data_IF_738956061553
#
_entry.id   IF_738956061553
#
_cell.length_a   1.000
_cell.length_b   1.000
_cell.length_c   1.000
_cell.angle_alpha   90.00
_cell.angle_beta   90.00
_cell.angle_gamma   90.00
#
_symmetry.space_group_name_H-M   'P 1'
#
loop_
_entity.id
_entity.type
_entity.pdbx_description
1 polymer ?
#
# COMPACT_ATOMS: atom_id res chain seq x y z
N UNK A 1 -15.59 45.26 36.38
CA UNK A 1 -15.52 44.05 36.28
C UNK A 1 -15.48 43.79 34.46
N UNK A 2 -15.52 44.33 33.71
CA UNK A 2 -13.98 44.32 33.17
C UNK A 2 -13.16 43.19 33.20
N UNK A 3 -13.69 42.04 32.43
CA UNK A 3 -12.59 41.12 32.16
C UNK A 3 -13.61 40.84 31.36
N UNK A 4 -14.15 40.92 30.22
CA UNK A 4 -14.71 40.67 28.32
C UNK A 4 -14.51 41.10 27.43
N UNK A 5 -13.48 42.11 27.55
CA UNK A 5 -12.86 42.69 26.10
C UNK A 5 -11.52 42.40 26.11
N UNK A 6 -11.13 41.22 26.27
CA UNK A 6 -9.37 41.04 26.02
C UNK A 6 -9.17 39.69 25.31
N UNK A 7 -9.91 39.13 24.12
CA UNK A 7 -9.88 38.25 23.67
C UNK A 7 -10.24 38.00 22.05
N UNK A 8 -9.86 38.90 21.42
CA UNK A 8 -10.30 39.30 20.10
C UNK A 8 -9.03 39.94 18.99
N UNK A 9 -8.08 38.79 19.55
CA UNK A 9 -6.81 39.69 19.46
C UNK A 9 -6.22 38.24 18.77
N UNK A 10 -6.52 38.04 17.63
CA UNK A 10 -5.55 37.58 16.17
C UNK A 10 -5.27 35.78 16.83
N UNK A 11 -5.91 34.55 16.78
CA UNK A 11 -5.72 33.40 16.00
C UNK A 11 -5.17 33.55 14.88
N UNK A 12 -3.98 34.03 14.40
CA UNK A 12 -3.41 33.82 13.07
C UNK A 12 -3.33 31.78 12.89
N UNK A 13 -4.37 31.56 12.16
CA UNK A 13 -4.32 30.39 11.91
C UNK A 13 -3.38 30.16 10.64
N UNK A 14 -2.15 29.70 11.09
CA UNK A 14 -1.01 29.18 10.14
C UNK A 14 -1.90 28.31 9.26
N UNK A 15 -2.25 28.34 7.99
CA UNK A 15 -2.85 27.34 7.16
C UNK A 15 -0.98 27.20 6.61
N UNK A 16 -0.21 26.17 6.92
CA UNK A 16 0.72 25.85 6.00
C UNK A 16 0.13 24.99 4.90
N UNK A 17 -0.07 25.96 4.09
CA UNK A 17 -0.12 25.22 2.48
C UNK A 17 1.39 24.34 2.65
N UNK A 18 0.56 23.01 2.69
CA UNK A 18 2.23 22.34 2.03
C UNK A 18 1.51 22.60 0.88
N UNK A 19 2.86 22.99 -0.10
CA UNK A 19 2.91 23.04 -1.69
C UNK A 19 3.44 21.31 -1.49
N UNK A 20 2.73 20.96 -2.06
CA UNK A 20 2.92 19.00 -2.89
C UNK A 20 3.97 19.20 -3.66
N UNK A 21 5.19 19.09 -3.55
CA UNK A 21 6.24 19.50 -4.77
C UNK A 21 5.58 18.32 -5.97
N UNK A 22 5.76 19.07 -7.00
CA UNK A 22 5.59 18.30 -8.33
C UNK A 22 5.85 16.61 -8.16
N UNK A 23 4.94 15.66 -8.48
CA UNK A 23 5.23 14.28 -8.48
C UNK A 23 6.43 14.10 -9.65
N UNK A 24 7.35 12.98 -9.10
CA UNK A 24 8.32 12.52 -10.08
C UNK A 24 7.22 11.68 -11.04
N UNK A 25 7.63 11.59 -12.13
CA UNK A 25 7.02 10.63 -13.50
C UNK A 25 8.86 10.27 -14.11
N UNK A 26 8.40 9.39 -15.11
CA UNK A 26 9.54 8.49 -15.44
C UNK A 26 9.12 8.95 -16.71
N UNK A 27 9.95 9.12 -18.18
CA UNK A 27 9.84 9.32 -19.39
C UNK A 27 11.13 8.08 -19.83
N UNK A 28 10.28 7.00 -20.53
CA UNK A 28 11.71 5.47 -20.78
C UNK A 28 11.76 5.45 -22.47
N UNK A 29 11.35 6.59 -22.79
CA UNK A 29 11.11 6.39 -24.69
C UNK A 29 10.65 5.09 -25.29
N UNK A 30 11.25 5.19 -26.31
CA UNK A 30 11.15 4.04 -27.61
C UNK A 30 11.60 2.83 -27.42
N UNK A 31 12.31 2.89 -26.19
CA UNK A 31 13.47 1.35 -26.33
C UNK A 31 12.95 0.40 -25.21
N UNK A 32 11.95 0.90 -24.56
CA UNK A 32 11.06 -0.24 -23.49
C UNK A 32 9.46 -0.76 -24.45
N UNK A 33 9.47 -1.79 -23.79
CA UNK A 33 8.00 -2.50 -24.12
C UNK A 33 7.75 -1.72 -22.90
N UNK A 34 5.91 -1.54 -22.75
CA UNK A 34 5.04 -1.72 -21.75
C UNK A 34 4.20 -2.96 -21.66
N UNK A 35 4.17 -3.45 -20.59
CA UNK A 35 3.00 -4.69 -20.30
C UNK A 35 2.17 -4.06 -19.36
N UNK A 36 1.02 -4.35 -19.72
CA UNK A 36 -0.59 -3.90 -18.72
C UNK A 36 -0.20 -5.07 -17.98
N UNK A 37 -0.88 -3.56 -16.60
CA UNK A 37 -1.23 -4.26 -15.45
C UNK A 37 -0.01 -4.23 -14.41
N UNK A 38 -0.32 -4.46 -13.22
CA UNK A 38 0.78 -4.61 -12.26
C UNK A 38 1.48 -5.80 -11.89
N UNK A 39 2.40 -6.03 -11.25
CA UNK A 39 3.71 -7.37 -10.41
C UNK A 39 2.94 -7.19 -9.26
N UNK A 40 2.28 -8.14 -8.68
CA UNK A 40 2.00 -8.55 -7.50
C UNK A 40 3.07 -9.64 -6.84
N UNK A 41 3.65 -9.12 -5.85
CA UNK A 41 4.31 -9.90 -5.52
C UNK A 41 4.10 -10.72 -4.01
N UNK A 42 4.15 -11.72 -3.61
CA UNK A 42 3.23 -12.52 -2.25
C UNK A 42 4.76 -12.79 -1.32
N UNK A 43 4.35 -12.36 0.28
CA UNK A 43 5.20 -12.69 0.96
C UNK A 43 4.26 -13.15 2.29
N UNK A 44 4.92 -14.26 2.90
CA UNK A 44 4.36 -14.68 3.98
C UNK A 44 4.41 -13.38 4.76
N UNK A 45 2.99 -13.33 5.95
CA UNK A 45 2.80 -12.71 7.07
C UNK A 45 2.48 -13.22 7.79
N UNK A 46 3.45 -13.25 9.34
CA UNK A 46 3.19 -14.17 10.39
C UNK A 46 2.01 -14.23 10.78
N UNK A 47 1.10 -15.68 11.10
CA UNK A 47 -0.21 -16.16 11.46
C UNK A 47 -0.66 -15.41 12.90
N UNK A 48 -1.07 -14.51 13.14
CA UNK A 48 -1.93 -13.89 14.33
C UNK A 48 -0.64 -12.22 14.54
N UNK A 49 -0.33 -12.11 13.92
CA UNK A 49 0.92 -11.20 14.80
C UNK A 49 -0.42 -9.79 13.98
N UNK A 50 -0.83 -9.18 15.07
CA UNK A 50 -1.54 -8.02 14.94
C UNK A 50 -0.44 -6.32 15.19
N UNK A 51 0.48 -6.38 14.80
CA UNK A 51 1.66 -5.49 15.22
C UNK A 51 2.36 -4.87 13.70
N UNK A 52 2.48 -5.86 12.68
CA UNK A 52 3.64 -5.62 11.78
C UNK A 52 2.47 -4.63 11.06
N UNK A 53 1.34 -5.12 10.70
CA UNK A 53 0.49 -4.21 9.73
C UNK A 53 0.33 -2.76 10.19
N UNK A 54 0.49 -2.40 11.27
CA UNK A 54 0.51 -0.88 11.59
C UNK A 54 1.99 0.05 11.59
N UNK A 55 2.96 -1.09 11.11
CA UNK A 55 4.15 -0.25 11.48
C UNK A 55 4.74 0.33 10.08
N UNK A 56 5.40 1.07 9.94
CA UNK A 56 5.22 1.68 8.74
C UNK A 56 6.58 1.79 8.40
N UNK A 57 7.50 0.68 9.03
CA UNK A 57 9.25 0.37 8.44
C UNK A 57 8.30 -1.27 7.92
N UNK A 58 7.68 -1.80 8.20
CA UNK A 58 7.11 -3.26 7.90
C UNK A 58 6.11 -2.32 6.15
N UNK A 59 5.25 -1.65 6.19
CA UNK A 59 5.07 -1.80 5.20
C UNK A 59 5.61 -0.75 3.87
N UNK A 60 6.95 0.02 4.23
CA UNK A 60 7.79 0.41 3.53
C UNK A 60 8.95 -0.87 2.64
N UNK A 61 9.21 -1.77 3.48
CA UNK A 61 10.24 -2.61 2.98
C UNK A 61 10.20 -3.73 3.99
N UNK A 62 9.88 -3.83 5.42
CA UNK A 62 9.77 -5.06 6.60
C UNK A 62 9.69 -6.21 6.19
N UNK A 63 8.14 -6.26 5.30
CA UNK A 63 7.83 -6.74 4.43
C UNK A 63 8.33 -8.28 3.79
N UNK A 64 9.68 -8.09 3.51
CA UNK A 64 10.30 -8.62 2.09
C UNK A 64 11.26 -9.82 3.07
N UNK A 65 11.37 -9.58 4.10
CA UNK A 65 11.89 -9.95 5.37
C UNK A 65 11.77 -11.49 5.60
N UNK A 66 10.00 -11.73 6.04
CA UNK A 66 9.49 -12.89 5.68
C UNK A 66 9.24 -13.76 5.07
N UNK A 67 9.82 -13.42 3.80
CA UNK A 67 10.20 -14.48 3.21
C UNK A 67 8.96 -14.62 1.63
N UNK A 68 9.59 -14.32 0.42
CA UNK A 68 8.90 -14.66 -1.07
C UNK A 68 8.65 -15.99 -1.29
N UNK A 69 7.08 -15.81 -1.67
CA UNK A 69 6.29 -17.11 -1.73
C UNK A 69 5.90 -16.55 -2.95
N UNK A 70 5.67 -16.16 -4.36
CA UNK A 70 5.64 -16.14 -5.72
C UNK A 70 5.18 -14.91 -6.26
N UNK A 71 4.72 -14.96 -7.53
CA UNK A 71 4.21 -13.63 -8.18
C UNK A 71 3.42 -13.64 -9.24
N UNK A 72 2.46 -12.54 -9.46
CA UNK A 72 1.63 -12.76 -10.66
C UNK A 72 2.07 -11.67 -11.85
N UNK A 73 2.49 -11.31 -12.72
CA UNK A 73 2.51 -10.42 -13.29
C UNK A 73 1.03 -10.21 -14.44
N UNK A 74 0.72 -9.18 -14.94
CA UNK A 74 -0.22 -9.05 -15.64
C UNK A 74 -1.72 -8.36 -15.18
N UNK A 75 -1.70 -7.99 -13.82
CA UNK A 75 -2.79 -7.68 -12.58
C UNK A 75 -3.57 -6.63 -13.20
N UNK A 76 -4.56 -6.42 -14.32
CA UNK A 76 -5.08 -5.06 -14.00
C UNK A 76 -6.17 -5.29 -13.51
N UNK A 77 -7.13 -6.35 -12.31
CA UNK A 77 -8.23 -6.42 -11.24
C UNK A 77 -7.46 -6.55 -10.54
N UNK A 78 -6.84 -5.59 -9.65
CA UNK A 78 -5.96 -5.63 -7.94
C UNK A 78 -7.18 -5.74 -7.00
N UNK A 79 -8.54 -6.06 -7.32
CA UNK A 79 -9.50 -5.73 -6.11
C UNK A 79 -9.49 -7.66 -5.64
N UNK A 80 -9.76 -7.50 -4.63
CA UNK A 80 -9.57 -8.91 -3.77
C UNK A 80 -10.87 -9.15 -2.57
N UNK A 81 -11.65 -10.19 -2.42
CA UNK A 81 -12.31 -10.24 -1.08
C UNK A 81 -12.03 -11.65 -0.70
N UNK A 82 -12.16 -12.38 0.39
CA UNK A 82 -12.10 -13.23 1.10
C UNK A 82 -12.54 -13.31 2.31
N UNK A 83 -13.46 -14.49 2.71
CA UNK A 83 -13.40 -14.62 3.78
C UNK A 83 -13.09 -16.03 4.67
N UNK A 84 -12.27 -15.67 5.89
CA UNK A 84 -11.92 -17.14 6.28
C UNK A 84 -11.74 -16.80 7.83
N UNK A 85 -12.43 -18.03 8.42
CA UNK A 85 -12.62 -18.15 9.91
C UNK A 85 -11.04 -17.55 10.59
N UNK A 86 -11.48 -17.12 11.98
CA UNK A 86 -10.64 -16.85 12.70
C UNK A 86 -9.37 -17.66 12.86
N UNK A 87 -8.11 -17.87 12.97
CA UNK A 87 -7.15 -19.28 13.06
C UNK A 87 -6.89 -20.15 12.47
N UNK A 88 -8.10 -20.20 11.01
CA UNK A 88 -7.71 -21.40 10.42
C UNK A 88 -6.96 -20.95 9.13
N UNK A 89 -5.53 -21.53 8.66
CA UNK A 89 -5.03 -21.31 7.54
C UNK A 89 -5.77 -21.80 6.41
N UNK A 90 -5.73 -20.97 5.41
CA UNK A 90 -6.36 -21.39 4.28
C UNK A 90 -5.39 -20.67 2.52
N UNK A 91 -5.90 -21.62 1.83
CA UNK A 91 -5.14 -21.39 0.66
C UNK A 91 -6.47 -21.14 -0.67
N UNK A 92 -5.47 -20.33 -1.18
CA UNK A 92 -7.03 -19.80 -2.63
C UNK A 92 -6.03 -19.32 -3.62
N UNK A 93 -6.48 -19.60 -4.94
CA UNK A 93 -6.29 -19.13 -5.76
C UNK A 93 -6.08 -17.24 -6.18
N UNK A 94 -5.23 -16.55 -6.45
CA UNK A 94 -5.40 -15.38 -6.90
C UNK A 94 -4.77 -14.52 -8.04
N UNK A 95 -5.04 -13.82 -8.32
CA UNK A 95 -4.34 -13.75 -9.49
C UNK A 95 -3.91 -14.93 -10.83
N UNK A 96 -4.21 -15.94 -10.59
CA UNK A 96 -3.69 -17.01 -10.95
C UNK A 96 -2.31 -18.10 -10.76
N UNK A 97 -2.43 -17.65 -9.03
CA UNK A 97 -1.14 -18.29 -8.07
C UNK A 97 -1.76 -18.79 -7.22
N UNK A 98 -2.03 -20.13 -6.54
CA UNK A 98 -1.47 -20.19 -5.19
C UNK A 98 -1.36 -19.75 -4.19
N UNK A 99 -1.65 -18.88 -3.06
CA UNK A 99 -1.53 -18.99 -1.88
C UNK A 99 -2.12 -18.76 -0.98
N UNK A 100 -1.97 -18.41 0.38
CA UNK A 100 -2.02 -18.64 2.02
C UNK A 100 -2.76 -17.37 1.98
N UNK A 101 -4.31 -17.06 1.40
CA UNK A 101 -5.01 -16.39 2.11
C UNK A 101 -5.28 -15.38 3.24
N UNK A 102 -5.07 -16.53 4.38
CA UNK A 102 -4.97 -16.15 5.57
C UNK A 102 -4.59 -15.24 6.27
N UNK A 103 -3.25 -15.54 5.59
CA UNK A 103 -2.21 -14.48 6.30
C UNK A 103 -1.08 -14.47 5.11
N UNK A 104 -1.28 -13.08 4.23
CA UNK A 104 -0.27 -12.85 3.26
C UNK A 104 0.01 -11.41 3.29
N UNK A 105 1.12 -10.74 2.83
CA UNK A 105 1.19 -9.80 2.25
C UNK A 105 1.65 -9.43 0.74
N UNK A 106 0.97 -8.50 0.06
CA UNK A 106 1.56 -8.43 -1.13
C UNK A 106 1.57 -7.24 -1.72
N UNK A 107 2.92 -6.82 -2.32
CA UNK A 107 3.26 -5.86 -2.97
C UNK A 107 2.76 -5.74 -4.16
N UNK A 108 2.36 -4.29 -4.80
CA UNK A 108 2.30 -4.51 -5.97
C UNK A 108 3.26 -3.27 -6.60
N UNK A 109 4.02 -3.74 -7.44
CA UNK A 109 4.54 -2.33 -8.40
C UNK A 109 4.60 -2.38 -9.68
N UNK A 110 4.34 -1.25 -10.34
CA UNK A 110 4.28 -1.05 -12.00
C UNK A 110 4.00 0.82 -12.10
N UNK A 111 3.80 1.10 -13.59
CA UNK A 111 3.77 2.59 -13.86
C UNK A 111 2.19 3.14 -13.93
N UNK A 112 1.56 3.70 -13.11
CA UNK A 112 0.86 4.78 -13.66
C UNK A 112 0.89 5.59 -14.87
N UNK A 113 0.38 5.16 -16.00
CA UNK A 113 0.25 6.34 -17.08
C UNK A 113 -0.80 7.37 -17.17
N UNK A 114 -0.45 8.59 -16.72
CA UNK A 114 -1.50 9.88 -16.49
C UNK A 114 -1.92 9.76 -18.15
N UNK A 115 -3.18 10.43 -18.00
CA UNK A 115 -4.20 10.55 -19.35
C UNK A 115 -3.63 11.95 -19.97
#
# INVERSE_FOLDING_TARGET
MLCYILCLLLYVQSCFAATIGSALACNYGSGVSSDSGFVAKFYTYISADYTDYVQSSFLASGYTNNGYITSATGVTSPQFSFSVLPGVIATSQLYGVDVTISNITIAYSGYFKGK
#
